data_IF_541582371950
#
_entry.id   IF_541582371950
#
_cell.length_a   1.000
_cell.length_b   1.000
_cell.length_c   1.000
_cell.angle_alpha   90.00
_cell.angle_beta   90.00
_cell.angle_gamma   90.00
#
_symmetry.space_group_name_H-M   'P 1'
#
loop_
_entity.id
_entity.type
_entity.pdbx_description
1 polymer ?
#
# COMPACT_ATOMS: atom_id res chain seq x y z
N UNK A 1 1.83 27.68 -30.07
CA UNK A 1 1.57 26.57 -29.55
C UNK A 1 2.70 25.99 -28.31
N UNK A 2 2.61 26.42 -26.94
CA UNK A 2 3.30 26.46 -26.00
C UNK A 2 2.81 24.85 -25.59
N UNK A 3 3.61 23.94 -26.46
CA UNK A 3 3.24 22.67 -25.31
C UNK A 3 3.31 22.97 -23.67
N UNK A 4 2.90 22.80 -22.92
CA UNK A 4 3.07 23.16 -21.45
C UNK A 4 3.85 22.14 -20.92
N UNK A 5 4.92 22.49 -20.34
CA UNK A 5 5.92 21.36 -19.32
C UNK A 5 4.66 20.37 -18.58
N UNK A 6 4.69 19.50 -19.41
CA UNK A 6 4.18 18.08 -18.24
C UNK A 6 4.84 17.99 -16.98
N UNK A 7 4.17 18.95 -15.74
CA UNK A 7 4.83 18.67 -14.16
C UNK A 7 5.09 17.30 -13.85
N UNK A 8 6.16 17.07 -13.60
CA UNK A 8 7.08 15.73 -13.12
C UNK A 8 6.45 15.73 -12.01
N UNK A 9 5.32 14.88 -12.00
CA UNK A 9 4.25 14.23 -11.15
C UNK A 9 5.52 13.67 -9.97
N UNK A 10 5.35 13.99 -8.65
CA UNK A 10 6.19 13.47 -7.53
C UNK A 10 6.00 11.99 -7.76
N UNK A 11 7.06 10.95 -7.49
CA UNK A 11 7.13 9.70 -7.71
C UNK A 11 6.04 9.38 -6.99
N UNK A 12 4.39 8.84 -6.69
CA UNK A 12 3.62 8.66 -5.92
C UNK A 12 3.95 6.99 -5.82
N UNK A 13 3.34 6.57 -4.43
CA UNK A 13 3.43 5.48 -4.12
C UNK A 13 2.69 4.69 -5.28
N UNK A 14 3.03 3.28 -5.21
CA UNK A 14 2.62 2.43 -6.49
C UNK A 14 2.16 1.33 -6.01
N UNK A 15 0.49 0.61 -6.17
CA UNK A 15 0.24 -0.37 -5.56
C UNK A 15 -0.39 -0.89 -6.34
N UNK A 16 0.02 -2.38 -6.66
CA UNK A 16 -0.30 -3.10 -7.41
C UNK A 16 -0.97 -4.58 -6.54
N UNK A 17 -2.56 -4.63 -6.67
CA UNK A 17 -3.45 -5.52 -6.08
C UNK A 17 -4.25 -6.03 -7.33
N UNK A 18 -5.09 -7.23 -6.76
CA UNK A 18 -6.71 -7.10 -7.32
C UNK A 18 -7.38 -6.02 -7.24
N UNK A 19 -8.56 -5.88 -8.33
CA UNK A 19 -10.01 -5.07 -8.60
C UNK A 19 -10.42 -5.04 -7.36
N UNK A 20 -9.94 -5.89 -6.42
CA UNK A 20 -11.42 -6.43 -4.96
C UNK A 20 -10.41 -5.24 -3.58
N UNK A 21 -9.13 -5.00 -4.09
CA UNK A 21 -8.85 -3.75 -2.91
C UNK A 21 -9.18 -2.57 -2.85
N UNK A 22 -9.36 -1.70 -2.29
CA UNK A 22 -9.41 -0.41 -2.03
C UNK A 22 -8.20 0.12 -1.79
N UNK A 23 -7.30 1.16 -2.25
CA UNK A 23 -6.44 1.74 -1.48
C UNK A 23 -6.49 3.51 -1.62
N UNK A 24 -6.07 3.82 -0.59
CA UNK A 24 -5.88 5.21 -0.47
C UNK A 24 -4.78 5.68 -0.03
N UNK A 25 -4.10 6.43 -0.57
CA UNK A 25 -2.56 6.69 -0.31
C UNK A 25 -2.44 8.50 0.02
N UNK A 26 -2.45 8.44 1.05
CA UNK A 26 -2.02 10.17 2.26
C UNK A 26 -0.68 10.13 2.52
N UNK A 27 -0.40 11.44 2.93
CA UNK A 27 0.80 11.67 3.65
C UNK A 27 0.31 11.97 5.12
N UNK A 28 0.61 11.33 6.34
CA UNK A 28 0.64 11.34 7.66
C UNK A 28 1.82 11.72 8.27
N UNK A 29 1.74 13.13 9.18
CA UNK A 29 3.11 13.83 9.05
C UNK A 29 3.85 13.51 8.04
N UNK A 30 3.80 14.00 6.80
CA UNK A 30 5.16 14.21 6.22
C UNK A 30 5.07 12.69 5.31
N UNK A 31 4.79 11.77 6.51
CA UNK A 31 4.96 10.42 5.43
C UNK A 31 4.23 9.48 4.90
N UNK A 32 4.20 9.18 3.40
CA UNK A 32 3.76 8.15 2.75
C UNK A 32 3.20 7.03 3.33
N UNK A 33 1.53 7.14 3.01
CA UNK A 33 0.53 5.95 4.42
C UNK A 33 -0.24 5.51 3.01
N UNK A 34 -0.16 3.90 2.86
CA UNK A 34 -1.07 3.17 1.79
C UNK A 34 -2.36 2.52 3.17
N UNK A 35 -4.13 3.04 2.93
CA UNK A 35 -4.60 2.61 3.36
C UNK A 35 -5.24 1.48 2.93
N UNK A 36 -5.70 0.46 3.27
CA UNK A 36 -6.26 -0.96 2.20
C UNK A 36 -7.32 -1.07 3.20
N UNK A 37 -8.32 -1.72 2.03
CA UNK A 37 -9.47 -2.28 2.57
C UNK A 37 -9.60 -3.46 1.41
N UNK A 38 -10.06 -4.98 1.66
CA UNK A 38 -10.07 -6.11 0.98
C UNK A 38 -11.88 -6.35 0.64
N UNK A 39 -12.75 -5.87 0.12
CA UNK A 39 -13.90 -6.25 -0.71
C UNK A 39 -14.29 -7.45 -1.13
N UNK A 40 -12.53 -8.66 -1.30
CA UNK A 40 -13.08 -9.77 -1.74
C UNK A 40 -13.75 -10.76 -1.00
N UNK A 41 -14.80 -10.92 -2.13
CA UNK A 41 -15.85 -12.18 -1.88
C UNK A 41 -17.38 -11.85 -0.56
N UNK A 42 -16.83 -10.16 -0.16
CA UNK A 42 -17.89 -9.49 0.33
C UNK A 42 -19.41 -9.64 -0.27
N UNK A 43 -20.45 -10.08 0.46
CA UNK A 43 -21.61 -10.29 -0.12
C UNK A 43 -22.59 -9.91 0.32
N UNK A 44 -23.33 -8.53 -0.21
CA UNK A 44 -24.71 -7.48 0.86
C UNK A 44 -25.60 -8.84 1.26
N UNK A 45 -25.66 -8.27 2.61
CA UNK A 45 -26.58 -8.89 3.49
C UNK A 45 -26.24 -10.59 4.16
N UNK A 46 -25.30 -10.36 4.24
CA UNK A 46 -23.88 -11.52 4.64
C UNK A 46 -22.94 -11.32 5.51
N UNK A 47 -22.83 -12.00 6.47
CA UNK A 47 -22.09 -12.26 7.49
C UNK A 47 -20.76 -12.77 7.33
N UNK A 48 -19.63 -12.62 6.21
CA UNK A 48 -19.17 -13.61 5.46
C UNK A 48 -17.24 -13.26 6.14
N UNK A 49 -16.58 -14.34 6.40
CA UNK A 49 -14.98 -13.91 5.92
C UNK A 49 -14.22 -13.57 4.83
N UNK A 50 -13.79 -12.51 4.36
CA UNK A 50 -12.96 -12.00 3.20
C UNK A 50 -12.46 -12.58 2.73
N UNK A 51 -12.61 -13.30 1.42
CA UNK A 51 -11.16 -14.01 1.14
C UNK A 51 -10.14 -13.27 1.03
N UNK A 52 -8.74 -13.69 1.67
CA UNK A 52 -7.86 -12.64 1.85
C UNK A 52 -7.04 -12.41 0.41
N UNK A 53 -6.78 -11.62 0.61
CA UNK A 53 -6.06 -10.77 -0.89
C UNK A 53 -4.20 -11.60 -0.35
N UNK A 54 -3.42 -11.79 -1.25
CA UNK A 54 -2.25 -12.16 -0.83
C UNK A 54 -1.47 -11.40 -2.33
N UNK A 55 0.02 -11.21 -2.20
CA UNK A 55 1.26 -10.60 -2.79
C UNK A 55 0.64 -9.65 -3.35
N UNK A 56 0.21 -8.43 -2.17
CA UNK A 56 0.03 -6.95 -2.23
C UNK A 56 1.54 -6.27 -2.34
N UNK A 57 1.60 -5.92 -3.91
CA UNK A 57 2.55 -5.07 -3.97
C UNK A 57 2.92 -3.75 -3.70
N UNK A 58 3.89 -3.11 -2.95
CA UNK A 58 3.74 -1.45 -2.41
C UNK A 58 5.19 -1.12 -2.92
N UNK A 59 5.35 -0.04 -3.60
CA UNK A 59 6.38 0.86 -4.17
C UNK A 59 6.38 2.02 -3.28
N UNK A 60 6.97 2.82 -2.70
CA UNK A 60 7.24 3.75 -1.75
C UNK A 60 8.86 4.45 -2.14
N UNK A 61 8.46 5.89 -2.80
CA UNK A 61 9.43 6.53 -3.57
C UNK A 61 10.20 6.83 -1.84
N UNK A 62 11.46 6.80 -2.08
CA UNK A 62 12.03 6.47 -0.15
C UNK A 62 13.78 6.11 -0.83
N UNK A 63 14.43 6.55 0.45
CA UNK A 63 15.88 6.45 0.46
C UNK A 63 16.29 5.46 1.28
N UNK A 64 17.44 4.67 0.57
CA UNK A 64 18.06 3.46 1.18
C UNK A 64 17.88 3.39 2.38
N UNK A 65 17.74 2.26 2.95
CA UNK A 65 17.40 1.67 4.43
C UNK A 65 16.05 2.31 5.43
N UNK A 66 15.29 3.34 4.18
CA UNK A 66 13.40 3.80 4.76
C UNK A 66 12.93 2.23 5.06
N UNK A 67 12.30 2.62 6.69
CA UNK A 67 11.51 1.26 6.90
C UNK A 67 9.93 1.04 6.57
N UNK A 68 9.55 0.14 6.71
CA UNK A 68 8.22 0.08 6.04
C UNK A 68 7.63 -0.66 7.13
N UNK A 69 6.26 -0.51 7.34
CA UNK A 69 5.75 -0.71 8.52
C UNK A 69 4.51 -1.27 8.09
N UNK A 70 3.24 -2.12 8.65
CA UNK A 70 2.69 -2.53 8.47
C UNK A 70 1.48 -2.68 10.01
N UNK A 71 0.63 -2.04 9.78
CA UNK A 71 -0.68 -2.03 10.60
C UNK A 71 -1.52 -3.29 10.04
N UNK A 72 -1.84 -4.60 10.71
CA UNK A 72 -3.46 -5.93 9.51
C UNK A 72 -4.29 -4.98 10.80
N UNK A 73 -5.49 -5.18 10.08
CA UNK A 73 -7.04 -4.77 10.44
C UNK A 73 -7.19 -5.79 11.78
N UNK A 74 -6.72 -4.86 13.47
CA UNK A 74 -7.12 -5.13 14.49
C UNK A 74 -5.61 -6.42 15.31
N UNK A 75 -4.60 -5.99 14.22
CA UNK A 75 -3.50 -6.67 14.45
C UNK A 75 -2.53 -5.30 15.43
N UNK A 76 -0.79 -6.09 15.20
CA UNK A 76 0.07 -5.26 15.66
C UNK A 76 0.44 -4.68 14.81
N UNK A 77 1.44 -3.88 14.75
CA UNK A 77 2.44 -2.81 13.71
C UNK A 77 3.49 -4.47 13.73
N UNK A 78 3.91 -4.09 12.60
CA UNK A 78 4.91 -5.12 11.72
C UNK A 78 5.86 -4.34 11.17
N UNK A 79 7.32 -4.50 11.04
CA UNK A 79 8.62 -4.18 9.74
C UNK A 79 7.51 -5.03 8.49
N UNK A 80 7.82 -4.42 7.33
CA UNK A 80 7.80 -5.08 6.53
C UNK A 80 8.83 -5.65 6.12
N UNK A 81 9.40 -6.94 5.38
CA UNK A 81 10.81 -6.95 4.47
C UNK A 81 10.41 -5.75 3.12
N UNK A 82 11.66 -5.31 2.98
CA UNK A 82 11.72 -4.01 1.85
C UNK A 82 12.86 -4.74 0.85
N UNK A 83 12.95 -4.75 -0.17
CA UNK A 83 13.99 -4.28 -1.47
C UNK A 83 14.34 -3.07 -1.47
N UNK A 84 15.22 -2.54 -1.81
CA UNK A 84 15.78 -1.45 -2.02
C UNK A 84 16.49 -1.44 -3.23
N UNK A 85 15.78 -0.63 -4.44
CA UNK A 85 16.91 -0.29 -5.90
C UNK A 85 15.83 1.13 -6.45
N UNK A 86 16.56 1.99 -7.03
CA UNK A 86 16.52 2.79 -7.60
C UNK A 86 15.91 4.15 -7.22
N UNK A 87 16.19 4.31 -5.63
CA UNK A 87 15.95 5.30 -4.77
C UNK A 87 14.37 5.02 -4.51
N UNK A 88 13.67 3.88 -4.35
CA UNK A 88 12.57 2.76 -4.16
C UNK A 88 12.61 1.67 -3.69
N UNK A 89 11.80 1.78 -1.85
CA UNK A 89 11.62 0.13 -1.07
C UNK A 89 10.37 0.07 -1.97
N UNK A 90 10.78 -1.63 -1.97
CA UNK A 90 9.01 -2.44 -2.89
C UNK A 90 9.40 -3.67 -1.81
N UNK A 91 8.18 -3.46 -1.31
CA UNK A 91 7.27 -4.76 -0.36
C UNK A 91 6.50 -5.51 -0.70
N UNK A 92 6.40 -6.76 -0.44
CA UNK A 92 4.96 -7.41 -0.84
C UNK A 92 4.39 -7.47 0.24
N UNK A 93 3.74 -7.62 0.13
CA UNK A 93 2.63 -7.58 1.86
C UNK A 93 1.95 -9.24 1.53
N UNK A 94 2.05 -10.39 2.06
CA UNK A 94 1.95 -11.62 1.67
C UNK A 94 0.39 -11.81 1.66
N UNK A 95 0.05 -10.98 2.79
CA UNK A 95 -1.83 -11.18 2.83
C UNK A 95 -2.15 -10.16 3.56
N UNK A 96 -3.67 -10.01 3.30
CA UNK A 96 -4.73 -8.80 3.96
C UNK A 96 -5.98 -9.30 3.66
N UNK A 97 -6.55 -10.04 5.04
CA UNK A 97 -7.72 -10.71 5.21
C UNK A 97 -8.59 -9.16 5.20
N UNK A 98 -8.80 -8.14 5.82
CA UNK A 98 -10.05 -7.41 6.16
C UNK A 98 -9.51 -5.64 5.05
N UNK A 99 -8.52 -5.35 5.60
CA UNK A 99 -7.65 -4.39 5.59
C UNK A 99 -6.20 -4.34 6.35
N UNK A 100 -5.00 -3.09 5.98
CA UNK A 100 -4.64 -3.12 6.79
C UNK A 100 -4.02 -1.66 6.11
N UNK A 101 -2.78 -1.02 6.78
CA UNK A 101 -2.14 0.35 7.15
C UNK A 101 -0.73 0.01 6.42
N UNK A 102 -0.10 0.54 5.40
CA UNK A 102 1.15 0.40 5.07
C UNK A 102 2.06 1.80 5.10
N UNK A 103 3.12 1.95 5.66
CA UNK A 103 3.82 3.29 5.58
C UNK A 103 5.32 2.96 5.74
N UNK A 104 6.16 3.79 5.09
CA UNK A 104 7.32 4.23 4.93
C UNK A 104 7.71 5.28 5.83
N UNK A 105 8.89 4.86 6.51
CA UNK A 105 9.96 5.80 7.70
C UNK A 105 10.76 5.77 7.62
#
# INVERSE_FOLDING_TARGET
>A
REIGEVSKSEPTVDVEASPFVSAQIAKVNGKAHVFMANFKGLKAGQVVQQIPERNVKITFPAEQKARIYILPFLGQVQEAKAEWSNGKAHCVIPEIEKGAVVWCE
#
